data_IF_558912069318
#
_entry.id   IF_558912069318
#
_cell.length_a   1.000
_cell.length_b   1.000
_cell.length_c   1.000
_cell.angle_alpha   90.00
_cell.angle_beta   90.00
_cell.angle_gamma   90.00
#
_symmetry.space_group_name_H-M   'P 1'
#
loop_
_entity.id
_entity.type
_entity.pdbx_description
1 polymer ?
#
# COMPACT_ATOMS: atom_id res chain seq x y z
N UNK A 1 40.24 -64.60 62.14
CA UNK A 1 39.48 -63.44 61.92
C UNK A 1 39.31 -62.98 60.79
N UNK A 2 38.07 -63.31 59.66
CA UNK A 2 37.79 -62.83 58.47
C UNK A 2 36.50 -63.45 58.16
N UNK A 3 35.37 -62.26 57.53
CA UNK A 3 33.91 -63.22 57.62
C UNK A 3 33.66 -64.04 56.79
N UNK A 4 32.23 -65.06 57.00
CA UNK A 4 32.19 -65.78 56.44
C UNK A 4 30.57 -64.72 55.11
N UNK A 5 30.81 -64.67 53.94
CA UNK A 5 29.88 -64.37 53.21
C UNK A 5 28.79 -65.70 52.52
N UNK A 6 27.57 -65.77 53.35
CA UNK A 6 26.44 -66.66 52.87
C UNK A 6 26.40 -66.54 51.30
N UNK A 7 26.03 -68.02 50.47
CA UNK A 7 25.40 -68.17 49.43
C UNK A 7 24.43 -67.47 49.19
N UNK A 8 23.87 -66.97 48.24
CA UNK A 8 22.50 -66.93 47.69
C UNK A 8 21.52 -67.77 47.80
N UNK A 9 20.45 -67.81 48.39
CA UNK A 9 19.16 -69.11 48.18
C UNK A 9 18.77 -69.48 46.94
N UNK A 10 17.68 -70.36 46.88
CA UNK A 10 17.52 -70.94 45.65
C UNK A 10 16.02 -70.30 45.34
N UNK A 11 16.23 -70.19 43.88
CA UNK A 11 14.47 -69.74 43.30
C UNK A 11 12.62 -70.01 43.48
N UNK A 12 11.88 -69.77 43.81
CA UNK A 12 10.96 -70.41 43.54
C UNK A 12 10.20 -70.48 42.24
N UNK A 13 8.88 -71.19 41.91
CA UNK A 13 8.26 -71.62 40.78
C UNK A 13 8.19 -70.27 40.13
N UNK A 14 7.71 -71.08 38.45
CA UNK A 14 7.11 -69.26 37.76
C UNK A 14 5.22 -70.19 38.14
N UNK A 15 4.27 -68.83 37.95
CA UNK A 15 3.06 -69.56 36.86
C UNK A 15 2.91 -69.27 35.98
N UNK A 16 2.30 -70.44 35.33
CA UNK A 16 1.93 -70.44 33.50
C UNK A 16 0.30 -70.07 33.31
N UNK A 17 0.40 -68.83 31.96
CA UNK A 17 -0.97 -68.64 31.27
C UNK A 17 -2.32 -68.12 31.72
N UNK A 18 -3.21 -67.51 31.29
CA UNK A 18 -3.69 -67.41 29.92
C UNK A 18 -4.49 -65.67 30.09
N UNK A 19 -4.79 -65.41 29.11
CA UNK A 19 -5.68 -63.48 28.75
C UNK A 19 -6.85 -63.34 29.28
N UNK A 20 -6.49 -62.07 29.32
CA UNK A 20 -7.90 -61.55 29.37
C UNK A 20 -8.10 -60.85 28.42
N UNK A 21 -8.76 -61.25 27.33
CA UNK A 21 -9.62 -60.15 26.72
C UNK A 21 -10.93 -59.25 27.27
N UNK A 22 -11.26 -57.83 26.65
CA UNK A 22 -12.82 -57.66 26.72
C UNK A 22 -13.69 -57.64 28.00
N UNK A 23 -13.84 -56.62 28.46
CA UNK A 23 -15.77 -55.67 28.33
C UNK A 23 -15.39 -54.21 28.70
N UNK A 24 -15.19 -53.53 27.56
CA UNK A 24 -17.42 -53.13 26.89
C UNK A 24 -18.04 -52.54 27.83
N UNK A 25 -17.75 -51.56 28.52
CA UNK A 25 -18.63 -50.16 28.50
C UNK A 25 -18.66 -49.86 29.35
N UNK A 26 -18.27 -47.99 28.97
CA UNK A 26 -19.14 -47.13 30.02
C UNK A 26 -18.11 -45.90 29.30
N UNK A 27 -18.94 -45.36 28.10
CA UNK A 27 -19.52 -43.67 28.32
C UNK A 27 -19.86 -43.04 26.65
N UNK A 28 -21.09 -43.12 26.71
CA UNK A 28 -21.93 -42.30 26.37
C UNK A 28 -21.41 -40.79 26.61
N UNK A 29 -21.56 -40.36 24.91
CA UNK A 29 -21.72 -38.91 24.68
C UNK A 29 -21.11 -38.35 23.92
N UNK A 30 -21.02 -38.79 21.98
CA UNK A 30 -20.69 -38.11 21.33
C UNK A 30 -22.03 -37.58 20.45
N UNK A 31 -21.58 -36.07 20.61
CA UNK A 31 -22.49 -34.83 20.21
C UNK A 31 -21.50 -34.43 18.77
N UNK A 32 -22.38 -34.25 17.40
CA UNK A 32 -21.69 -34.35 16.35
C UNK A 32 -20.89 -33.05 16.17
N UNK A 33 -19.88 -32.96 16.47
CA UNK A 33 -18.64 -31.84 16.03
C UNK A 33 -18.79 -31.89 14.55
N UNK A 34 -19.52 -31.69 13.13
CA UNK A 34 -18.97 -31.56 12.32
C UNK A 34 -17.85 -30.94 12.12
N UNK A 35 -16.85 -30.53 11.10
CA UNK A 35 -15.96 -29.94 10.84
C UNK A 35 -15.71 -27.71 10.77
N UNK A 36 -15.56 -27.57 11.70
CA UNK A 36 -15.69 -26.38 12.05
C UNK A 36 -14.80 -25.70 11.42
N UNK A 37 -14.71 -25.31 9.83
CA UNK A 37 -13.91 -24.78 9.29
C UNK A 37 -14.25 -23.29 10.29
N UNK A 38 -12.22 -23.55 10.39
CA UNK A 38 -11.49 -22.27 10.45
C UNK A 38 -11.48 -21.32 10.01
N UNK A 39 -12.85 -20.68 9.62
CA UNK A 39 -13.02 -19.24 9.14
C UNK A 39 -11.35 -18.47 9.72
N UNK A 40 -10.46 -18.50 8.65
CA UNK A 40 -9.49 -17.95 8.47
C UNK A 40 -10.00 -16.44 8.18
N UNK A 41 -9.82 -15.46 9.77
CA UNK A 41 -9.75 -14.11 9.72
C UNK A 41 -9.53 -13.99 8.20
N UNK A 42 -10.48 -12.89 7.21
CA UNK A 42 -9.79 -12.72 6.18
C UNK A 42 -8.53 -12.13 5.89
N UNK A 43 -7.73 -12.56 5.58
CA UNK A 43 -6.26 -11.93 5.00
C UNK A 43 -6.13 -10.49 5.20
N UNK A 44 -5.86 -9.70 5.24
CA UNK A 44 -5.99 -8.32 5.42
C UNK A 44 -5.51 -7.88 4.04
N UNK A 45 -6.30 -7.20 3.25
CA UNK A 45 -5.45 -7.05 1.86
C UNK A 45 -4.02 -6.23 1.45
N UNK A 46 -3.63 -6.85 1.17
CA UNK A 46 -1.94 -5.95 0.70
C UNK A 46 -1.98 -4.47 0.26
N UNK A 47 -1.43 -3.55 0.23
CA UNK A 47 -1.19 -2.61 -0.24
C UNK A 47 0.31 -1.88 -0.50
N UNK A 48 0.74 -1.88 -1.59
CA UNK A 48 1.80 -1.41 -2.26
C UNK A 48 1.95 0.08 -1.79
N UNK A 49 3.21 0.59 -0.90
CA UNK A 49 3.31 2.00 -0.97
C UNK A 49 4.62 1.96 -1.36
N UNK A 50 4.57 3.15 -2.55
CA UNK A 50 5.83 3.61 -3.52
C UNK A 50 6.15 4.49 -3.03
N UNK A 51 7.71 4.43 -2.90
CA UNK A 51 8.18 5.88 -2.23
C UNK A 51 9.84 6.20 -3.54
N UNK A 52 10.22 7.34 -3.36
CA UNK A 52 11.16 8.05 -3.78
C UNK A 52 12.86 7.48 -3.24
N UNK A 53 13.70 6.82 -3.94
CA UNK A 53 14.85 6.51 -3.31
C UNK A 53 15.99 7.89 -3.82
N UNK A 54 15.26 8.35 -4.21
CA UNK A 54 16.02 9.62 -4.85
C UNK A 54 16.56 10.51 -3.67
N UNK A 55 17.44 11.94 -4.00
CA UNK A 55 17.95 12.89 -3.03
C UNK A 55 16.75 13.87 -2.74
N UNK A 56 16.06 14.39 -3.15
CA UNK A 56 14.95 15.19 -2.99
C UNK A 56 14.09 14.62 -1.98
N UNK A 57 14.02 13.25 -1.62
CA UNK A 57 13.63 12.48 -0.45
C UNK A 57 11.44 12.85 -0.59
N UNK A 58 10.85 12.32 0.07
CA UNK A 58 9.89 12.10 0.62
C UNK A 58 9.59 12.84 1.74
N UNK A 59 8.02 13.18 1.41
CA UNK A 59 7.53 14.14 2.43
C UNK A 59 7.21 13.59 3.66
N UNK A 60 7.93 13.69 5.09
CA UNK A 60 7.65 13.23 6.00
C UNK A 60 6.04 13.41 6.74
N UNK A 61 5.10 14.10 6.50
CA UNK A 61 4.23 14.75 6.75
C UNK A 61 3.50 13.64 5.73
N UNK A 62 3.45 13.93 4.46
CA UNK A 62 2.48 12.97 3.90
C UNK A 62 2.70 11.75 4.21
N UNK A 63 3.95 11.08 3.89
CA UNK A 63 4.30 9.84 4.44
C UNK A 63 3.89 9.29 5.59
N UNK A 64 4.13 10.27 6.78
CA UNK A 64 3.49 9.34 8.17
C UNK A 64 1.78 9.63 8.14
N UNK A 65 1.42 10.40 7.29
CA UNK A 65 -0.10 10.11 6.95
C UNK A 65 -0.41 9.02 6.24
N UNK A 66 -0.16 8.87 5.10
CA UNK A 66 -0.21 7.63 4.45
C UNK A 66 0.32 6.10 4.86
N UNK A 67 1.11 6.03 5.64
CA UNK A 67 1.39 5.09 6.42
C UNK A 67 0.44 4.59 7.47
N UNK A 68 0.15 5.43 7.99
CA UNK A 68 -0.82 5.60 9.35
C UNK A 68 -2.11 4.56 8.84
N UNK A 69 -2.63 5.87 7.76
CA UNK A 69 -3.81 5.09 7.38
C UNK A 69 -4.06 3.97 6.61
N UNK A 70 -3.17 3.66 5.99
CA UNK A 70 -2.64 2.42 5.01
C UNK A 70 -2.64 1.10 5.79
N UNK A 71 -1.80 1.37 6.87
CA UNK A 71 -1.54 0.50 8.34
C UNK A 71 -2.54 0.03 9.20
N UNK A 72 -3.33 0.71 9.16
CA UNK A 72 -4.74 0.67 9.98
C UNK A 72 -5.64 -0.61 8.91
N UNK A 73 -5.85 -0.54 7.42
CA UNK A 73 -6.82 -1.52 7.31
C UNK A 73 -5.67 -2.42 6.65
N UNK A 74 -4.79 -2.18 5.67
CA UNK A 74 -4.10 -3.15 4.48
C UNK A 74 -2.52 -4.16 5.44
N UNK A 75 -2.04 -5.03 4.62
CA UNK A 75 -0.65 -5.35 4.97
C UNK A 75 -0.02 -4.67 3.82
N UNK A 76 1.30 -3.76 4.83
CA UNK A 76 1.85 -2.34 3.70
C UNK A 76 3.06 -3.27 3.23
N UNK A 77 3.66 -3.65 2.09
CA UNK A 77 4.67 -3.16 1.77
C UNK A 77 4.81 -1.96 1.22
N UNK A 78 6.54 -1.32 1.72
CA UNK A 78 7.28 -0.31 1.02
C UNK A 78 8.10 -0.71 0.20
N UNK A 79 8.08 0.21 -1.26
CA UNK A 79 9.09 -0.20 -2.46
C UNK A 79 9.56 0.77 -2.70
N UNK A 80 10.71 1.18 -3.00
CA UNK A 80 11.53 2.55 -3.83
C UNK A 80 12.25 1.57 -5.11
N UNK A 81 12.91 2.71 -6.13
CA UNK A 81 14.00 1.97 -7.19
C UNK A 81 14.92 1.18 -6.54
N UNK A 82 15.32 0.26 -6.94
CA UNK A 82 16.62 -0.32 -6.25
C UNK A 82 16.28 -0.88 -4.82
N UNK A 83 15.56 -0.51 -4.36
CA UNK A 83 14.92 -1.13 -2.84
C UNK A 83 16.28 -0.02 -1.93
N UNK A 84 16.41 1.74 -2.49
CA UNK A 84 17.44 2.24 -1.78
C UNK A 84 16.41 2.82 -0.60
N UNK A 85 17.35 3.32 0.67
CA UNK A 85 16.57 3.34 1.96
C UNK A 85 15.78 5.16 1.37
N UNK A 86 14.67 5.58 2.10
CA UNK A 86 14.07 6.76 1.74
C UNK A 86 14.87 8.15 2.78
N UNK A 87 15.70 9.17 2.17
CA UNK A 87 15.25 10.28 2.47
C UNK A 87 13.84 10.80 2.97
N UNK A 88 13.83 11.77 4.21
CA UNK A 88 12.83 12.47 4.25
C UNK A 88 12.55 13.66 4.39
N UNK A 89 12.38 14.48 3.86
CA UNK A 89 12.05 16.30 3.49
C UNK A 89 11.06 16.41 4.45
N UNK A 90 10.97 17.99 4.93
CA UNK A 90 9.59 18.84 5.62
C UNK A 90 10.09 18.06 6.88
N UNK A 91 11.12 17.78 7.38
CA UNK A 91 11.23 17.42 8.61
C UNK A 91 11.30 18.38 9.60
N UNK A 92 9.72 18.40 10.82
CA UNK A 92 9.66 19.70 11.59
C UNK A 92 9.50 18.55 13.41
N UNK A 93 9.38 19.95 14.43
CA UNK A 93 9.13 18.83 15.61
C UNK A 93 8.36 18.41 15.80
N UNK A 94 7.12 18.49 15.20
CA UNK A 94 6.00 17.59 15.16
C UNK A 94 5.86 16.04 14.30
N UNK A 95 6.68 15.61 13.53
CA UNK A 95 7.18 14.56 12.64
C UNK A 95 8.16 14.23 13.51
N UNK A 96 9.25 14.79 14.09
CA UNK A 96 11.00 14.46 13.84
C UNK A 96 10.85 13.19 14.77
N UNK A 97 10.54 12.76 15.90
CA UNK A 97 10.20 12.06 16.90
C UNK A 97 9.40 10.55 16.09
N UNK A 98 8.38 10.67 15.07
CA UNK A 98 8.34 9.58 14.43
C UNK A 98 9.26 9.41 13.35
N UNK A 99 9.51 10.19 13.00
CA UNK A 99 10.81 9.88 11.08
C UNK A 99 11.82 8.82 12.36
N UNK A 100 12.44 9.61 13.50
CA UNK A 100 13.11 8.62 13.86
C UNK A 100 13.12 7.20 14.62
N UNK A 101 11.45 6.90 15.09
CA UNK A 101 11.33 5.80 15.07
C UNK A 101 11.08 4.47 14.11
N UNK A 102 10.37 5.16 13.13
CA UNK A 102 10.16 5.05 11.68
C UNK A 102 11.41 3.97 10.85
N UNK A 103 12.86 4.91 11.07
CA UNK A 103 13.86 4.13 10.80
C UNK A 103 14.36 3.30 11.56
N UNK A 104 13.83 2.77 12.88
CA UNK A 104 14.35 1.36 13.31
C UNK A 104 13.32 0.13 13.14
N UNK A 105 12.32 0.61 11.75
CA UNK A 105 11.04 -0.75 12.00
C UNK A 105 11.61 -1.24 10.71
N UNK A 106 11.02 -1.93 10.17
CA UNK A 106 11.39 -2.92 8.87
C UNK A 106 10.95 -2.46 7.60
N UNK A 107 9.95 -1.54 7.85
CA UNK A 107 9.35 -0.69 6.87
C UNK A 107 10.21 0.16 6.30
N UNK A 108 11.75 0.87 7.00
CA UNK A 108 13.10 1.59 6.70
C UNK A 108 13.39 0.94 5.55
N UNK A 109 13.40 -0.74 6.11
CA UNK A 109 14.22 -1.29 4.10
C UNK A 109 13.34 -1.86 3.04
N UNK A 110 13.51 -0.77 2.45
CA UNK A 110 12.08 -1.08 1.00
C UNK A 110 12.70 -2.45 0.44
N UNK A 111 11.57 -2.73 -0.05
CA UNK A 111 11.20 -3.24 -1.07
C UNK A 111 11.77 -3.14 -2.48
N UNK A 112 12.53 -3.86 -3.13
CA UNK A 112 13.04 -3.06 -4.76
C UNK A 112 12.15 -3.32 -5.72
N UNK A 113 11.61 -1.71 -6.15
CA UNK A 113 10.45 -1.98 -7.42
C UNK A 113 10.43 -2.57 -8.21
N UNK A 114 11.80 -3.10 -8.70
CA UNK A 114 11.82 -3.83 -9.40
C UNK A 114 11.59 -5.37 -9.41
N UNK A 115 11.21 -5.87 -8.19
CA UNK A 115 10.97 -7.07 -8.07
C UNK A 115 9.68 -7.61 -7.45
N UNK A 116 9.07 -6.37 -7.15
CA UNK A 116 7.92 -6.31 -7.04
C UNK A 116 6.66 -6.90 -8.18
N UNK A 117 5.81 -7.89 -8.15
CA UNK A 117 4.84 -8.33 -8.56
C UNK A 117 3.29 -7.59 -8.20
N UNK A 118 2.41 -6.47 -9.33
CA UNK A 118 1.68 -5.82 -8.75
C UNK A 118 0.43 -6.77 -8.70
N UNK A 119 0.35 -8.25 -9.35
CA UNK A 119 -0.52 -8.84 -9.30
C UNK A 119 -1.06 -8.88 -7.43
N UNK A 120 -0.20 -9.19 -6.51
CA UNK A 120 -0.13 -9.07 -5.22
C UNK A 120 -0.98 -8.30 -4.52
N UNK A 121 -0.77 -7.29 -4.87
CA UNK A 121 -1.33 -6.14 -4.20
C UNK A 121 -2.96 -5.78 -4.47
N UNK A 122 -4.33 -5.22 -3.69
CA UNK A 122 -4.74 -4.95 -4.01
C UNK A 122 -4.92 -3.33 -4.02
N UNK A 123 -4.37 -2.17 -3.96
CA UNK A 123 -4.26 -0.81 -3.52
C UNK A 123 -2.73 -0.57 -4.18
N UNK A 124 -2.34 0.68 -4.64
CA UNK A 124 -1.58 1.03 -4.62
C UNK A 124 -1.65 2.79 -3.84
N UNK A 125 -0.38 3.16 -3.59
CA UNK A 125 -0.57 4.43 -2.29
C UNK A 125 0.98 4.99 -3.02
N UNK A 126 1.09 6.42 -2.87
CA UNK A 126 2.03 7.20 -3.72
C UNK A 126 2.00 8.38 -2.58
N UNK A 127 2.89 8.31 -1.61
CA UNK A 127 2.67 9.77 -0.84
C UNK A 127 3.85 10.60 -1.97
N UNK A 128 3.33 11.95 -1.36
CA UNK A 128 3.84 12.99 -1.66
C UNK A 128 5.70 13.23 -1.60
N UNK A 129 5.95 12.93 -2.60
CA UNK A 129 7.71 12.62 -2.95
C UNK A 129 8.29 13.47 -3.73
N UNK A 130 8.67 14.68 -3.65
CA UNK A 130 9.73 15.75 -4.67
C UNK A 130 10.89 14.85 -5.53
N UNK A 131 11.31 14.20 -4.68
CA UNK A 131 12.53 12.66 -5.52
C UNK A 131 11.26 12.19 -6.78
N UNK A 132 10.09 11.88 -6.53
CA UNK A 132 9.42 10.99 -7.59
C UNK A 132 9.34 11.69 -9.26
N UNK A 133 9.88 12.84 -9.02
CA UNK A 133 10.01 13.67 -10.59
C UNK A 133 11.64 13.12 -11.27
N UNK A 134 12.54 12.81 -10.00
CA UNK A 134 14.08 12.51 -10.25
C UNK A 134 13.24 10.91 -10.41
N UNK A 135 12.79 9.82 -10.13
CA UNK A 135 13.26 8.45 -10.23
C UNK A 135 12.26 7.44 -10.75
N UNK A 136 10.94 8.11 -10.37
CA UNK A 136 9.42 7.23 -10.52
C UNK A 136 8.87 7.77 -11.76
N UNK A 137 9.12 9.06 -11.75
CA UNK A 137 8.54 9.80 -13.67
C UNK A 137 8.94 9.10 -14.50
N UNK A 138 10.39 8.28 -14.61
CA UNK A 138 10.36 7.92 -15.71
C UNK A 138 11.17 6.53 -15.31
N UNK A 139 10.48 5.90 -14.41
CA UNK A 139 10.48 4.25 -14.10
C UNK A 139 9.34 3.31 -14.79
N UNK A 140 10.58 2.50 -15.31
CA UNK A 140 9.78 1.79 -16.30
C UNK A 140 9.08 0.23 -15.45
N UNK A 141 9.56 0.03 -14.27
CA UNK A 141 8.83 -0.98 -13.22
C UNK A 141 7.62 -0.66 -12.83
N UNK A 142 7.63 0.75 -12.22
CA UNK A 142 6.58 1.41 -12.03
C UNK A 142 5.11 1.41 -13.11
N UNK A 143 5.98 1.73 -14.26
CA UNK A 143 4.73 1.58 -15.23
C UNK A 143 4.17 0.70 -15.59
N UNK A 144 5.07 -0.45 -15.82
CA UNK A 144 4.74 -2.09 -15.29
C UNK A 144 3.43 -2.33 -14.19
N UNK A 145 3.79 -1.70 -13.17
CA UNK A 145 2.61 -1.67 -12.12
C UNK A 145 1.56 -1.18 -12.16
N UNK A 146 1.82 -0.03 -13.03
CA UNK A 146 0.44 1.26 -13.21
C UNK A 146 -0.30 0.52 -13.98
N UNK A 147 -0.04 0.10 -15.38
CA UNK A 147 -0.66 -0.69 -16.61
C UNK A 147 -1.67 -1.89 -15.67
N UNK A 148 -0.61 -2.35 -15.02
CA UNK A 148 -1.56 -4.06 -14.34
C UNK A 148 -2.40 -3.11 -13.43
N UNK A 149 -2.03 -2.53 -12.62
CA UNK A 149 -3.49 -1.84 -11.18
C UNK A 149 -4.63 -1.18 -12.48
N UNK A 150 -4.29 -0.72 -13.63
CA UNK A 150 -5.15 -0.31 -14.79
C UNK A 150 -6.09 -0.85 -15.25
N UNK A 151 -5.59 -2.04 -15.88
CA UNK A 151 -5.83 -2.92 -16.50
C UNK A 151 -6.82 -4.39 -15.44
N UNK A 152 -6.38 -4.62 -14.26
CA UNK A 152 -7.13 -4.90 -13.47
C UNK A 152 -8.35 -4.02 -12.60
N UNK A 153 -8.82 -2.26 -12.85
CA UNK A 153 -8.91 -2.00 -12.30
C UNK A 153 -9.03 -1.30 -10.42
N UNK A 154 -8.05 -2.03 -10.13
CA UNK A 154 -7.27 -1.69 -8.87
C UNK A 154 -7.36 -0.19 -8.49
N UNK A 155 -7.60 -0.02 -7.14
CA UNK A 155 -6.88 1.41 -7.19
C UNK A 155 -5.89 1.89 -6.88
N UNK A 156 -5.66 3.18 -7.29
CA UNK A 156 -4.66 3.72 -6.95
C UNK A 156 -4.52 5.09 -6.82
N UNK A 157 -3.70 5.73 -5.51
CA UNK A 157 -4.00 7.13 -5.13
C UNK A 157 -2.48 7.59 -5.20
N UNK A 158 -2.49 8.96 -5.45
CA UNK A 158 -1.07 9.42 -5.70
C UNK A 158 -1.38 10.86 -4.93
N UNK A 159 -0.45 11.32 -3.91
CA UNK A 159 -0.41 12.34 -3.26
C UNK A 159 0.57 13.47 -3.49
N UNK A 160 0.31 14.83 -3.69
CA UNK A 160 1.06 15.62 -3.85
C UNK A 160 2.35 15.44 -5.31
N UNK A 161 3.67 16.01 -4.94
CA UNK A 161 4.13 15.43 -6.09
C UNK A 161 4.50 14.16 -6.46
N UNK A 162 4.12 13.09 -5.86
CA UNK A 162 4.27 11.44 -6.12
C UNK A 162 2.97 11.38 -6.86
N UNK A 163 2.21 11.75 -7.79
CA UNK A 163 1.61 12.56 -8.75
C UNK A 163 2.26 12.39 -10.08
N UNK A 164 3.91 12.60 -9.91
CA UNK A 164 4.79 12.59 -10.97
C UNK A 164 4.88 11.16 -11.44
N UNK A 165 5.18 10.43 -10.80
CA UNK A 165 5.16 9.07 -10.55
C UNK A 165 3.95 8.56 -11.42
N UNK A 166 2.75 8.81 -11.39
CA UNK A 166 1.87 8.21 -13.02
C UNK A 166 2.49 8.76 -14.27
N UNK A 167 3.40 9.65 -14.79
CA UNK A 167 3.79 9.87 -15.63
C UNK A 167 4.38 8.94 -16.83
N UNK A 168 5.43 8.01 -15.80
CA UNK A 168 5.87 6.90 -16.41
C UNK A 168 5.12 5.89 -17.64
N UNK A 169 3.70 5.71 -17.07
CA UNK A 169 2.62 4.90 -17.50
C UNK A 169 2.61 5.38 -18.66
N UNK A 170 2.71 4.85 -19.88
CA UNK A 170 2.64 4.92 -21.13
C UNK A 170 2.38 3.80 -21.97
N UNK A 171 1.29 3.97 -23.02
CA UNK A 171 1.36 2.67 -23.86
C UNK A 171 2.34 2.82 -25.20
N UNK A 172 2.43 1.49 -25.88
CA UNK A 172 3.35 1.32 -27.05
C UNK A 172 3.16 2.65 -28.05
N UNK A 173 1.61 2.76 -27.93
CA UNK A 173 1.15 4.41 -29.00
C UNK A 173 1.88 5.65 -28.31
N UNK A 174 2.98 5.56 -27.26
CA UNK A 174 3.09 6.50 -26.44
C UNK A 174 1.70 7.86 -25.50
N UNK A 175 0.89 7.09 -26.20
CA UNK A 175 -0.78 7.90 -25.29
C UNK A 175 -0.35 7.39 -23.84
N UNK A 176 -0.74 7.91 -22.96
CA UNK A 176 -0.42 7.98 -21.41
C UNK A 176 -1.90 7.04 -21.25
N UNK A 177 -2.19 6.38 -19.75
CA UNK A 177 -2.66 5.22 -19.56
C UNK A 177 -3.43 5.44 -19.00
N UNK A 178 -3.56 7.10 -18.25
CA UNK A 178 -4.42 7.70 -17.54
C UNK A 178 -4.89 9.28 -18.18
N UNK A 179 -5.43 8.55 -19.96
CA UNK A 179 -5.97 9.73 -20.63
C UNK A 179 -7.35 9.87 -20.20
N UNK A 180 -7.73 11.15 -19.76
CA UNK A 180 -9.07 11.43 -19.67
C UNK A 180 -9.43 11.17 -18.11
N UNK A 181 -8.54 10.57 -17.64
CA UNK A 181 -8.85 11.26 -16.02
C UNK A 181 -8.76 12.16 -15.23
N UNK A 182 -9.48 13.09 -14.20
CA UNK A 182 -9.20 14.05 -13.31
C UNK A 182 -8.17 13.60 -12.35
N UNK A 183 -6.72 14.54 -12.86
CA UNK A 183 -5.83 14.29 -11.52
C UNK A 183 -5.57 16.00 -11.00
N UNK A 184 -4.92 15.85 -9.75
CA UNK A 184 -5.16 16.75 -9.22
C UNK A 184 -3.30 16.62 -8.28
N UNK A 185 -2.57 17.78 -7.97
CA UNK A 185 -1.08 18.11 -8.05
C UNK A 185 -0.45 19.49 -7.88
N UNK A 186 0.63 19.55 -7.36
CA UNK A 186 1.44 20.87 -7.39
C UNK A 186 0.84 21.77 -8.49
N UNK A 187 1.02 22.91 -8.61
CA UNK A 187 0.32 23.41 -9.64
C UNK A 187 1.68 24.22 -10.32
N UNK A 188 1.46 24.98 -11.24
CA UNK A 188 2.67 25.39 -11.81
C UNK A 188 3.01 27.14 -11.03
N UNK A 189 1.66 27.30 -10.81
CA UNK A 189 1.63 28.32 -9.22
C UNK A 189 2.70 28.65 -8.57
N UNK A 190 2.37 27.20 -7.79
CA UNK A 190 3.14 26.87 -6.48
C UNK A 190 4.27 26.45 -6.75
N UNK A 191 4.69 25.85 -7.87
CA UNK A 191 5.85 25.47 -8.27
C UNK A 191 7.12 26.69 -8.54
N UNK A 192 6.69 27.37 -9.67
CA UNK A 192 7.26 28.63 -9.49
C UNK A 192 8.01 29.16 -8.45
N UNK A 193 7.17 29.21 -7.52
CA UNK A 193 7.30 30.08 -5.65
C UNK A 193 8.30 28.94 -5.47
N UNK A 194 9.35 27.95 -5.45
CA UNK A 194 10.01 26.94 -5.06
C UNK A 194 11.05 27.13 -5.33
N UNK A 195 12.54 27.29 -4.70
CA UNK A 195 13.73 26.95 -5.05
C UNK A 195 14.01 25.80 -5.95
N UNK A 196 14.28 25.91 -7.39
CA UNK A 196 14.33 24.75 -8.11
C UNK A 196 13.83 24.25 -9.36
N UNK A 197 12.48 24.77 -9.56
CA UNK A 197 11.36 25.34 -10.79
C UNK A 197 12.20 25.27 -11.96
N UNK A 198 13.31 25.97 -12.36
CA UNK A 198 13.90 25.90 -13.35
C UNK A 198 14.55 24.74 -13.79
N UNK A 199 14.56 23.56 -13.29
CA UNK A 199 15.89 22.35 -12.66
C UNK A 199 15.04 20.78 -12.87
N UNK A 200 13.30 21.56 -13.07
CA UNK A 200 11.98 20.44 -12.22
C UNK A 200 12.62 19.63 -13.80
N UNK A 201 12.96 18.19 -14.34
CA UNK A 201 12.35 17.18 -14.98
C UNK A 201 11.61 17.34 -15.96
N UNK A 202 9.97 17.36 -15.27
CA UNK A 202 8.78 17.77 -15.64
C UNK A 202 8.09 18.17 -14.98
N UNK A 203 7.08 19.10 -15.64
CA UNK A 203 5.89 19.97 -15.08
C UNK A 203 4.76 18.99 -15.17
N UNK A 204 4.33 18.71 -14.19
CA UNK A 204 2.52 16.91 -13.94
C UNK A 204 1.72 17.79 -14.56
N UNK A 205 1.55 19.19 -14.17
CA UNK A 205 0.31 20.03 -14.67
C UNK A 205 0.69 20.14 -16.27
N UNK A 206 1.77 20.27 -16.93
CA UNK A 206 1.63 20.81 -18.05
C UNK A 206 1.77 19.03 -19.10
N UNK A 207 2.02 18.04 -18.23
CA UNK A 207 2.18 16.85 -18.95
C UNK A 207 0.75 16.22 -19.01
N UNK A 208 0.00 16.68 -17.66
CA UNK A 208 -1.33 16.10 -17.83
C UNK A 208 -2.13 16.38 -18.84
N UNK A 209 -2.16 18.23 -18.91
CA UNK A 209 -2.84 18.71 -20.02
C UNK A 209 -2.05 18.22 -21.43
N UNK A 210 -1.35 18.16 -22.10
CA UNK A 210 -0.59 17.98 -23.28
C UNK A 210 -1.07 16.47 -23.52
N UNK A 211 -1.22 15.60 -22.58
CA UNK A 211 -1.82 14.16 -22.30
C UNK A 211 -3.21 14.34 -22.41
N UNK A 212 -3.55 15.26 -22.24
CA UNK A 212 -5.38 15.13 -22.49
C UNK A 212 -6.48 14.59 -21.65
N UNK A 213 -5.38 15.09 -20.46
CA UNK A 213 -6.19 14.46 -19.38
C UNK A 213 -6.46 15.81 -18.34
N UNK A 214 -7.63 15.65 -17.86
CA UNK A 214 -8.17 16.95 -16.62
C UNK A 214 -7.34 17.34 -15.35
N UNK A 215 -6.25 18.34 -15.72
CA UNK A 215 -5.63 19.13 -14.21
C UNK A 215 -6.67 19.79 -13.59
N UNK A 216 -7.13 19.37 -11.48
CA UNK A 216 -7.64 19.92 -11.49
C UNK A 216 -6.31 20.62 -10.25
N UNK A 217 -6.12 22.17 -10.03
CA UNK A 217 -5.59 22.75 -8.78
C UNK A 217 -5.99 23.02 -7.90
N UNK A 218 -5.51 23.81 -6.57
CA UNK A 218 -6.36 24.19 -5.90
C UNK A 218 -6.16 25.78 -6.33
N UNK A 219 -7.42 25.83 -6.42
CA UNK A 219 -7.91 27.58 -7.15
C UNK A 219 -8.64 28.06 -5.75
N UNK A 220 -8.22 29.42 -5.41
CA UNK A 220 -8.32 30.31 -5.17
C UNK A 220 -9.78 30.77 -6.28
N UNK A 221 -10.84 31.59 -6.23
CA UNK A 221 -12.18 31.96 -6.67
C UNK A 221 -11.48 31.92 -8.16
N UNK A 222 -11.51 31.20 -9.36
CA UNK A 222 -11.21 31.59 -10.65
C UNK A 222 -12.42 31.62 -11.59
N UNK A 223 -13.06 32.37 -12.22
CA UNK A 223 -14.07 32.35 -13.02
C UNK A 223 -14.07 31.23 -14.10
N UNK A 224 -14.68 29.97 -13.47
CA UNK A 224 -14.43 28.62 -14.78
C UNK A 224 -14.37 28.80 -16.29
N UNK A 225 -13.87 27.86 -17.02
CA UNK A 225 -13.38 28.14 -18.41
C UNK A 225 -14.52 28.35 -19.28
N UNK A 226 -14.23 29.54 -20.37
CA UNK A 226 -14.86 29.79 -21.32
C UNK A 226 -16.01 29.02 -21.81
N UNK A 227 -17.29 29.65 -21.64
CA UNK A 227 -18.29 28.71 -22.11
C UNK A 227 -18.15 27.65 -23.32
N UNK A 228 -17.97 26.45 -23.46
CA UNK A 228 -17.60 25.94 -24.62
C UNK A 228 -16.27 24.85 -24.27
N UNK A 229 -15.93 25.07 -23.01
CA UNK A 229 -14.38 24.54 -22.42
C UNK A 229 -15.26 23.73 -21.65
N UNK A 230 -16.42 23.03 -21.60
CA UNK A 230 -16.90 21.63 -20.66
C UNK A 230 -15.92 20.51 -20.84
N UNK A 231 -15.02 20.38 -19.57
CA UNK A 231 -14.75 18.68 -19.94
C UNK A 231 -16.52 17.96 -20.13
N UNK A 232 -15.65 16.53 -20.77
CA UNK A 232 -16.88 15.94 -21.78
C UNK A 232 -17.95 15.22 -20.82
N UNK A 233 -18.73 15.33 -20.05
CA UNK A 233 -19.66 15.06 -19.11
C UNK A 233 -19.45 13.34 -19.31
N UNK A 234 -19.67 13.37 -20.48
CA UNK A 234 -19.68 11.26 -20.74
C UNK A 234 -18.33 10.77 -20.94
N UNK A 235 -17.08 11.12 -20.76
CA UNK A 235 -15.78 10.44 -20.53
C UNK A 235 -16.09 9.93 -18.58
N UNK A 236 -17.13 8.52 -18.72
CA UNK A 236 -16.70 8.29 -17.15
C UNK A 236 -15.45 8.11 -16.44
N UNK A 237 -14.72 8.98 -16.63
CA UNK A 237 -13.17 8.83 -15.77
C UNK A 237 -13.45 8.85 -14.31
N UNK A 238 -13.04 8.10 -13.76
CA UNK A 238 -12.93 7.56 -12.26
C UNK A 238 -11.69 9.19 -11.87
N UNK A 239 -12.17 10.02 -10.65
CA UNK A 239 -11.14 10.91 -10.19
C UNK A 239 -10.26 9.70 -9.60
N UNK A 240 -8.93 10.45 -9.64
CA UNK A 240 -7.63 9.61 -8.87
C UNK A 240 -7.60 10.23 -7.47
N UNK A 241 -8.27 10.77 -7.31
CA UNK A 241 -9.02 10.96 -5.84
C UNK A 241 -10.49 11.28 -5.55
N UNK A 242 -10.69 10.48 -4.77
CA UNK A 242 -12.11 10.88 -4.30
C UNK A 242 -12.42 11.45 -2.76
N UNK A 243 -12.83 12.78 -3.59
CA UNK A 243 -13.36 13.46 -2.17
C UNK A 243 -15.23 13.06 -2.85
N UNK A 244 -16.26 12.91 -2.15
CA UNK A 244 -17.38 12.72 -2.93
C UNK A 244 -18.20 14.63 -2.54
N UNK A 245 -18.50 15.26 -3.69
CA UNK A 245 -19.19 16.30 -3.66
C UNK A 245 -20.71 15.88 -3.02
N UNK A 246 -20.93 16.89 -2.13
CA UNK A 246 -22.63 17.31 -1.32
C UNK A 246 -23.45 17.25 -2.32
N UNK A 247 -24.24 16.28 -2.54
CA UNK A 247 -25.65 16.34 -3.31
C UNK A 247 -26.51 15.07 -2.97
N UNK A 248 -27.53 15.27 -2.37
CA UNK A 248 -28.85 14.91 -2.04
C UNK A 248 -28.90 13.28 -2.02
N UNK A 249 -29.58 13.15 -0.16
CA UNK A 249 -29.58 11.91 -0.09
C UNK A 249 -30.34 10.91 -1.05
N UNK A 250 -29.87 9.39 -0.15
CA UNK A 250 -30.15 8.31 -0.59
C UNK A 250 -29.70 6.67 0.44
N UNK A 251 -30.10 5.80 0.96
CA UNK A 251 -29.89 5.42 2.32
C UNK A 251 -28.88 4.41 1.86
N UNK A 252 -27.64 4.12 2.39
CA UNK A 252 -27.24 2.73 2.69
C UNK A 252 -25.88 2.84 2.87
N UNK A 253 -24.74 2.76 4.04
CA UNK A 253 -24.03 1.72 4.32
C UNK A 253 -22.75 2.19 3.51
N UNK A 254 -21.90 2.54 4.70
CA UNK A 254 -20.08 2.73 4.66
C UNK A 254 -19.93 3.97 3.90
N UNK A 255 -19.74 5.34 4.59
CA UNK A 255 -19.04 6.63 4.74
C UNK A 255 -18.30 6.78 5.87
N UNK A 256 -17.31 6.54 6.02
CA UNK A 256 -16.12 7.10 7.00
C UNK A 256 -14.91 6.69 6.73
N UNK A 257 -14.11 7.60 5.54
CA UNK A 257 -12.74 7.80 5.19
C UNK A 257 -11.95 8.59 4.22
N UNK A 258 -12.36 9.34 3.90
CA UNK A 258 -12.34 10.36 2.93
C UNK A 258 -12.09 11.45 3.24
N UNK A 259 -11.92 11.82 4.70
CA UNK A 259 -11.70 13.09 4.62
C UNK A 259 -11.09 13.75 5.80
N UNK A 260 -10.04 14.95 4.90
CA UNK A 260 -8.53 14.95 5.57
C UNK A 260 -7.42 14.47 4.86
N UNK A 261 -7.21 14.70 3.64
CA UNK A 261 -5.62 15.23 3.37
C UNK A 261 -6.42 16.20 1.86
N UNK A 262 -5.74 17.44 2.78
CA UNK A 262 -5.59 18.45 1.93
C UNK A 262 -4.59 19.34 2.41
#
# INVERSE_FOLDING_TARGET
MRPARLSPAPRPPRPLTLPLARSAHAQAAQAVAGPMASERLPSRPACLLVASGAAEGVSAQSFLHCFTLASAAFNLQVATPGGKTMDFVDVNESNARWVQDFRLKAYASPAKLESIDGARYHALLIPSCPGALADLASSGSLARILQHFRSESKPICAVGHGVAALCCATNEDRSWVFQGYSVTGPSVYELVRAPGFAHLPLVVEDFVKDAGACFSGEWGPWPGPPAGAECPKDLGGQPLTTSPRPGRAGAGGSRELAQHVA
#
